data_IF_632677065113
#
_entry.id   IF_632677065113
#
_cell.length_a   1.000
_cell.length_b   1.000
_cell.length_c   1.000
_cell.angle_alpha   90.00
_cell.angle_beta   90.00
_cell.angle_gamma   90.00
#
_symmetry.space_group_name_H-M   'P 1'
#
loop_
_entity.id
_entity.type
_entity.pdbx_description
1 polymer ?
#
# COMPACT_ATOMS: atom_id res chain seq x y z
N UNK A 1 -19.52 -19.19 30.45
CA UNK A 1 -17.89 -18.74 30.06
C UNK A 1 -17.75 -17.22 29.16
N UNK A 2 -17.79 -16.33 30.32
CA UNK A 2 -17.51 -14.87 29.93
C UNK A 2 -16.08 -15.38 28.85
N UNK A 3 -16.35 -14.86 27.80
CA UNK A 3 -14.98 -15.37 26.58
C UNK A 3 -13.96 -14.15 27.22
N UNK A 4 -14.14 -13.13 28.25
CA UNK A 4 -13.44 -12.20 28.42
C UNK A 4 -11.79 -12.44 28.70
N UNK A 5 -10.86 -11.91 27.75
CA UNK A 5 -10.00 -11.75 27.67
C UNK A 5 -9.37 -11.21 28.69
N UNK A 6 -8.99 -11.90 30.25
CA UNK A 6 -8.57 -11.04 31.25
C UNK A 6 -6.78 -11.11 30.75
N UNK A 7 -6.78 -10.13 31.48
CA UNK A 7 -4.68 -9.59 31.68
C UNK A 7 -4.21 -11.26 30.98
N UNK A 8 -3.89 -11.71 32.47
CA UNK A 8 -3.61 -13.15 32.68
C UNK A 8 -3.43 -14.04 31.84
N UNK A 9 -4.77 -14.32 31.16
CA UNK A 9 -4.98 -14.73 30.12
C UNK A 9 -4.06 -14.61 28.82
N UNK A 10 -3.89 -13.48 28.46
CA UNK A 10 -3.34 -12.38 27.59
C UNK A 10 -2.14 -12.73 27.82
N UNK A 11 -1.52 -12.43 28.95
CA UNK A 11 -0.06 -12.62 29.17
C UNK A 11 0.04 -14.09 29.30
N UNK A 12 -0.51 -14.78 29.43
CA UNK A 12 -0.18 -16.74 29.29
C UNK A 12 0.65 -16.85 27.91
N UNK A 13 -1.11 -16.18 27.06
CA UNK A 13 -1.22 -16.37 25.67
C UNK A 13 0.14 -15.85 24.70
N UNK A 14 0.31 -14.83 25.12
CA UNK A 14 2.20 -13.89 24.63
C UNK A 14 2.95 -14.82 25.08
N UNK A 15 3.20 -15.17 26.26
CA UNK A 15 4.26 -15.80 26.07
C UNK A 15 4.67 -17.43 25.60
N UNK A 16 3.70 -17.73 25.13
CA UNK A 16 3.61 -19.21 23.92
C UNK A 16 3.46 -18.43 22.52
N UNK A 17 3.41 -17.24 22.12
CA UNK A 17 3.25 -16.82 20.84
C UNK A 17 4.46 -16.20 20.63
N UNK A 18 4.95 -15.35 21.23
CA UNK A 18 6.29 -14.92 20.87
C UNK A 18 7.53 -14.88 21.38
N UNK A 19 7.68 -15.60 20.16
CA UNK A 19 9.25 -16.18 20.11
C UNK A 19 9.85 -15.23 19.92
N UNK A 20 9.78 -14.33 19.28
CA UNK A 20 10.57 -12.95 19.13
C UNK A 20 10.93 -12.05 19.94
N UNK A 21 12.27 -11.77 20.73
CA UNK A 21 12.19 -10.60 21.31
C UNK A 21 12.86 -9.51 20.94
N UNK A 22 13.15 -9.47 19.64
CA UNK A 22 14.11 -8.34 19.12
C UNK A 22 12.81 -7.34 19.21
N UNK A 23 13.61 -5.96 19.46
CA UNK A 23 12.68 -4.38 19.06
C UNK A 23 12.44 -4.53 17.84
N UNK A 24 11.22 -3.80 17.58
CA UNK A 24 11.18 -3.20 15.92
C UNK A 24 12.32 -1.91 16.30
N UNK A 25 12.21 -1.41 14.44
CA UNK A 25 12.83 -0.28 14.18
C UNK A 25 12.76 0.91 14.92
N UNK A 26 11.22 0.99 14.66
CA UNK A 26 10.52 2.32 14.68
C UNK A 26 9.35 2.10 16.06
N UNK A 27 9.70 1.31 17.19
CA UNK A 27 9.18 1.16 18.61
C UNK A 27 8.57 2.46 19.21
N UNK A 28 10.02 3.42 18.96
CA UNK A 28 9.66 4.97 20.02
C UNK A 28 8.55 5.81 18.99
N UNK A 29 8.60 5.45 17.80
CA UNK A 29 7.53 6.25 16.37
C UNK A 29 5.65 5.60 16.93
N UNK A 30 5.38 4.50 17.62
CA UNK A 30 4.41 4.03 17.45
C UNK A 30 3.48 4.73 18.38
N UNK A 31 2.74 5.30 18.48
CA UNK A 31 1.20 6.21 18.72
C UNK A 31 0.56 4.96 19.40
N UNK A 32 0.92 4.26 20.78
CA UNK A 32 -0.27 3.16 21.16
C UNK A 32 -1.09 3.85 21.97
N UNK A 33 -1.25 5.47 22.12
CA UNK A 33 -2.12 6.06 22.90
C UNK A 33 -1.71 6.10 24.77
N UNK A 34 -3.44 6.58 25.13
CA UNK A 34 -3.09 6.11 27.46
C UNK A 34 -3.72 4.41 27.49
N UNK A 35 -2.40 3.89 28.15
CA UNK A 35 -2.59 2.68 28.75
C UNK A 35 -1.51 2.67 29.46
N UNK A 36 -1.42 2.04 30.52
CA UNK A 36 -0.75 1.25 31.61
C UNK A 36 0.88 1.44 31.25
N UNK A 37 1.87 0.73 31.78
CA UNK A 37 3.28 0.70 31.62
C UNK A 37 3.19 -1.15 30.72
N UNK A 38 2.17 -1.64 31.96
CA UNK A 38 2.30 -3.29 31.92
C UNK A 38 1.37 -3.81 30.33
N UNK A 39 0.58 -3.01 29.86
CA UNK A 39 -0.22 -3.39 28.87
C UNK A 39 0.85 -3.13 27.53
N UNK A 40 1.13 -1.45 27.32
CA UNK A 40 2.16 -1.11 26.61
C UNK A 40 3.08 -2.51 26.05
N UNK A 41 3.97 -3.52 27.44
CA UNK A 41 4.63 -3.77 27.15
C UNK A 41 4.06 -5.48 26.38
N UNK A 42 2.90 -6.01 26.98
CA UNK A 42 1.96 -7.06 26.70
C UNK A 42 1.72 -6.45 25.01
N UNK A 43 1.49 -5.08 24.37
CA UNK A 43 1.22 -4.77 22.71
C UNK A 43 2.29 -5.05 22.41
N UNK A 44 3.73 -4.18 22.71
CA UNK A 44 4.85 -4.49 22.01
C UNK A 44 5.80 -6.26 21.98
N UNK A 45 5.23 -6.92 23.19
CA UNK A 45 5.58 -8.12 22.31
C UNK A 45 5.12 -8.93 21.52
N UNK A 46 3.41 -8.26 21.57
CA UNK A 46 2.96 -9.15 20.20
C UNK A 46 3.67 -8.37 18.80
N UNK A 47 3.72 -6.76 18.88
CA UNK A 47 4.17 -6.27 17.82
C UNK A 47 5.24 -7.06 17.38
N UNK A 48 6.18 -7.21 18.40
CA UNK A 48 7.99 -7.81 18.05
C UNK A 48 7.55 -9.44 17.23
N UNK A 49 6.33 -10.37 17.56
CA UNK A 49 6.36 -11.21 17.04
C UNK A 49 6.03 -10.96 15.61
N UNK A 50 5.57 -10.00 15.07
CA UNK A 50 5.04 -9.54 13.49
C UNK A 50 5.14 -8.47 13.11
N UNK A 51 7.36 -8.30 13.18
CA UNK A 51 7.91 -6.96 12.51
C UNK A 51 7.45 -7.51 10.93
N UNK A 52 7.12 -8.35 10.47
CA UNK A 52 6.74 -8.59 8.81
C UNK A 52 6.11 -7.78 8.18
N UNK A 53 4.61 -7.11 9.30
CA UNK A 53 3.39 -6.81 9.18
C UNK A 53 3.52 -5.03 9.55
N UNK A 54 4.37 -5.08 10.67
CA UNK A 54 4.19 -3.50 10.86
C UNK A 54 5.60 -2.59 10.36
N UNK A 55 6.93 -3.11 9.94
CA UNK A 55 8.18 -2.19 9.31
C UNK A 55 7.50 -2.01 8.35
N UNK A 56 8.25 -0.62 7.59
CA UNK A 56 7.79 0.29 6.75
C UNK A 56 8.76 -0.98 5.38
N UNK A 57 8.17 -1.13 4.20
CA UNK A 57 8.06 -2.07 3.43
C UNK A 57 7.90 -0.64 2.22
N UNK A 58 9.48 -0.50 1.42
CA UNK A 58 9.18 -0.16 -0.18
C UNK A 58 9.01 -0.79 -1.36
N UNK A 59 8.48 -0.75 -1.65
CA UNK A 59 8.11 -1.05 -3.11
C UNK A 59 6.73 -2.00 -3.05
N UNK A 60 5.85 -2.86 -3.78
CA UNK A 60 5.14 -3.39 -4.37
C UNK A 60 4.53 -4.15 -2.59
N UNK A 61 3.60 -4.15 -2.33
CA UNK A 61 3.14 -5.13 -1.15
C UNK A 61 3.47 -6.45 -1.73
N UNK A 62 3.52 -7.60 -0.55
CA UNK A 62 3.75 -8.45 -0.80
C UNK A 62 2.28 -9.61 -1.94
N UNK A 63 2.50 -10.26 -2.83
CA UNK A 63 1.30 -11.03 -3.51
C UNK A 63 0.73 -11.73 -2.73
N UNK A 64 -0.27 -12.05 -2.75
CA UNK A 64 -1.76 -12.94 -2.08
C UNK A 64 -1.06 -13.89 -2.02
N UNK A 65 -1.56 -14.63 -1.05
CA UNK A 65 -0.81 -15.97 -1.17
C UNK A 65 -2.32 -16.49 -1.74
N UNK A 66 -3.37 -16.19 -2.14
CA UNK A 66 -4.58 -16.55 -2.78
C UNK A 66 -4.14 -17.32 -4.25
N UNK A 67 -3.76 -18.13 -5.27
CA UNK A 67 -3.74 -18.06 -6.49
C UNK A 67 -4.83 -17.91 -7.11
N UNK A 68 -5.74 -16.49 -7.03
CA UNK A 68 -6.48 -15.90 -7.87
C UNK A 68 -6.28 -14.71 -8.54
N UNK A 69 -6.97 -14.90 -10.28
CA UNK A 69 -6.70 -13.94 -10.98
C UNK A 69 -7.91 -13.21 -10.96
N UNK A 70 -7.78 -12.03 -11.51
CA UNK A 70 -9.00 -10.98 -11.81
C UNK A 70 -9.04 -10.69 -12.55
N UNK A 71 -10.55 -10.60 -13.19
CA UNK A 71 -10.88 -10.66 -14.64
C UNK A 71 -11.83 -9.20 -14.86
N UNK A 72 -11.55 -8.36 -15.63
CA UNK A 72 -12.55 -7.13 -15.97
C UNK A 72 -12.84 -7.17 -16.96
N UNK A 73 -14.30 -7.88 -17.06
CA UNK A 73 -15.24 -7.85 -17.95
C UNK A 73 -15.60 -6.11 -18.84
N UNK A 74 -15.28 -5.81 -19.83
CA UNK A 74 -15.72 -4.86 -20.17
C UNK A 74 -17.23 -4.80 -21.24
N UNK A 75 -17.64 -5.83 -21.06
CA UNK A 75 -19.19 -6.02 -21.45
C UNK A 75 -18.66 -5.65 -23.40
N UNK A 76 -19.74 -5.06 -23.88
CA UNK A 76 -19.23 -4.93 -25.57
C UNK A 76 -18.59 -3.28 -25.84
N UNK A 77 -18.11 -2.89 -25.03
CA UNK A 77 -17.33 -1.80 -25.28
C UNK A 77 -15.79 -2.04 -25.74
N UNK A 78 -15.86 -0.70 -27.02
CA UNK A 78 -14.96 -1.00 -27.79
C UNK A 78 -13.49 0.14 -27.63
N UNK A 79 -12.20 -0.31 -27.36
CA UNK A 79 -11.51 -0.15 -26.42
C UNK A 79 -11.01 1.35 -26.20
N UNK A 80 -10.94 2.36 -25.34
CA UNK A 80 -10.51 3.86 -25.47
C UNK A 80 -9.06 3.91 -25.10
N UNK A 81 -8.13 4.77 -26.06
CA UNK A 81 -7.01 5.39 -25.93
C UNK A 81 -7.42 6.41 -26.33
N UNK A 82 -6.71 7.30 -25.17
CA UNK A 82 -6.48 8.59 -24.72
C UNK A 82 -5.32 8.81 -25.25
N UNK A 83 -4.89 10.31 -25.50
CA UNK A 83 -3.36 10.71 -25.58
C UNK A 83 -3.36 11.31 -24.29
N UNK A 84 -2.08 10.96 -24.35
CA UNK A 84 -1.26 11.62 -23.30
C UNK A 84 -1.39 13.41 -22.55
N UNK A 85 -1.60 13.40 -21.95
CA UNK A 85 -1.23 15.13 -21.31
C UNK A 85 0.08 15.53 -21.57
N UNK A 86 0.05 16.84 -21.98
CA UNK A 86 1.07 17.43 -22.01
C UNK A 86 1.70 18.19 -20.46
N UNK A 87 3.02 17.78 -20.26
CA UNK A 87 3.83 18.24 -19.12
C UNK A 87 4.64 18.86 -19.41
N UNK A 88 5.12 19.81 -18.69
CA UNK A 88 6.47 20.20 -18.66
C UNK A 88 7.57 19.64 -18.24
N UNK A 89 8.90 20.28 -18.36
CA UNK A 89 10.28 19.67 -18.35
C UNK A 89 10.40 18.70 -16.93
N UNK A 90 9.57 19.78 -15.73
CA UNK A 90 10.13 18.72 -14.37
C UNK A 90 8.92 18.18 -14.52
N UNK A 91 7.65 18.17 -14.44
CA UNK A 91 7.10 17.59 -14.76
C UNK A 91 6.54 15.79 -15.21
N UNK A 92 7.72 15.97 -16.50
CA UNK A 92 7.60 14.58 -17.07
C UNK A 92 8.93 14.20 -16.03
N UNK A 93 9.93 14.82 -15.70
CA UNK A 93 10.66 13.90 -15.28
C UNK A 93 10.09 13.07 -13.53
N UNK A 94 9.28 14.34 -13.13
CA UNK A 94 9.02 13.06 -12.15
C UNK A 94 7.38 11.98 -12.72
N UNK A 95 7.07 11.85 -13.90
CA UNK A 95 6.52 10.80 -14.39
C UNK A 95 7.54 9.52 -14.48
N UNK A 96 8.38 9.72 -15.37
CA UNK A 96 9.67 9.21 -15.72
C UNK A 96 10.10 8.44 -14.29
N UNK A 97 10.41 9.05 -13.40
CA UNK A 97 10.88 8.58 -11.96
C UNK A 97 10.49 7.47 -11.00
N UNK A 98 8.72 8.09 -11.57
CA UNK A 98 7.68 7.22 -10.60
C UNK A 98 7.27 5.69 -12.09
N UNK A 99 7.50 6.07 -12.87
CA UNK A 99 7.54 4.64 -13.72
C UNK A 99 8.66 3.79 -13.84
N UNK A 100 10.03 4.32 -13.32
CA UNK A 100 10.89 3.60 -13.26
C UNK A 100 10.81 2.80 -12.01
N UNK A 101 10.46 3.76 -10.89
CA UNK A 101 10.60 3.18 -9.52
C UNK A 101 9.04 1.68 -9.86
N UNK A 102 7.86 2.00 -10.37
CA UNK A 102 6.98 1.03 -10.49
C UNK A 102 7.33 -0.14 -10.86
N UNK A 103 8.41 -0.04 -12.38
CA UNK A 103 8.79 -1.02 -12.99
C UNK A 103 9.52 -1.81 -12.30
N UNK A 104 10.86 -1.57 -11.39
CA UNK A 104 11.67 -1.43 -10.60
C UNK A 104 11.32 -2.66 -9.69
N UNK A 105 9.91 -1.91 -8.89
CA UNK A 105 9.15 -2.08 -7.53
C UNK A 105 7.81 -3.66 -7.97
N UNK A 106 8.53 -4.06 -9.03
CA UNK A 106 6.89 -4.78 -10.04
C UNK A 106 5.48 -4.25 -9.77
N UNK A 107 5.11 -3.14 -9.59
CA UNK A 107 3.75 -2.64 -9.65
C UNK A 107 3.08 -2.75 -10.83
N UNK A 108 4.01 -2.38 -12.04
CA UNK A 108 3.78 -2.49 -13.56
C UNK A 108 4.45 -3.24 -14.31
N UNK A 109 4.25 -3.16 -15.76
CA UNK A 109 5.11 -4.25 -16.24
C UNK A 109 4.74 -3.26 -18.23
N UNK A 110 5.83 -3.55 -18.73
CA UNK A 110 5.56 -2.98 -20.71
C UNK A 110 4.60 -3.60 -20.78
N UNK A 111 3.19 -2.88 -21.09
CA UNK A 111 2.25 -3.77 -22.25
C UNK A 111 1.83 -3.04 -23.45
N UNK A 112 1.39 -3.81 -24.57
CA UNK A 112 0.62 -3.04 -25.88
C UNK A 112 -0.28 -3.38 -25.93
N UNK A 113 -1.52 -2.54 -25.41
CA UNK A 113 -2.74 -2.38 -25.34
C UNK A 113 -3.62 -1.19 -25.81
N UNK A 114 -4.96 -1.83 -26.49
CA UNK A 114 -5.51 -1.33 -27.49
C UNK A 114 -6.24 0.12 -26.26
N UNK A 115 -6.31 -0.53 -24.87
CA UNK A 115 -6.44 0.27 -23.91
C UNK A 115 -5.45 1.43 -23.52
N UNK A 116 -5.83 2.83 -23.48
CA UNK A 116 -4.92 3.71 -22.77
C UNK A 116 -5.40 4.88 -22.49
N UNK A 117 -4.56 5.29 -21.44
CA UNK A 117 -5.38 6.63 -20.35
C UNK A 117 -4.33 7.60 -20.18
N UNK A 118 -4.45 9.02 -19.74
CA UNK A 118 -3.28 9.63 -19.68
C UNK A 118 -2.95 9.77 -18.27
N UNK A 119 -1.20 9.74 -17.99
CA UNK A 119 -1.09 9.78 -16.48
C UNK A 119 -1.10 11.89 -16.34
N UNK A 120 -2.10 12.20 -14.96
CA UNK A 120 -2.00 13.34 -14.65
C UNK A 120 -1.49 13.30 -13.04
N UNK A 121 -0.92 14.81 -12.63
CA UNK A 121 0.21 14.66 -11.78
C UNK A 121 -0.64 15.87 -10.89
N UNK A 122 -0.78 15.06 -9.62
CA UNK A 122 -2.12 16.03 -8.78
C UNK A 122 -1.04 16.34 -7.04
N UNK A 123 -1.12 18.09 -7.18
CA UNK A 123 -0.43 18.17 -6.09
C UNK A 123 -0.99 18.08 -4.98
N UNK A 124 -0.29 17.89 -3.74
CA UNK A 124 -1.17 17.24 -2.46
C UNK A 124 -0.73 18.92 -1.13
N UNK A 125 -1.64 18.54 -0.24
CA UNK A 125 -1.62 20.16 0.40
C UNK A 125 0.28 19.99 1.14
N UNK A 126 0.66 18.67 1.38
CA UNK A 126 1.90 18.98 1.67
C UNK A 126 2.90 19.39 0.62
N UNK A 127 2.88 19.60 -0.95
CA UNK A 127 3.74 20.35 -1.46
C UNK A 127 4.15 18.88 -2.24
N UNK A 128 3.76 17.73 -2.33
CA UNK A 128 4.60 16.74 -2.84
C UNK A 128 2.88 16.52 -4.32
N UNK A 129 3.60 15.88 -5.31
CA UNK A 129 3.08 15.34 -6.36
C UNK A 129 2.06 13.98 -6.50
N UNK A 130 1.37 13.36 -6.38
CA UNK A 130 1.18 12.56 -7.16
C UNK A 130 0.41 11.63 -8.40
N UNK A 131 1.19 11.05 -8.54
CA UNK A 131 1.01 10.19 -9.87
C UNK A 131 -0.48 9.35 -9.98
N UNK A 132 -1.15 9.89 -10.58
CA UNK A 132 -2.09 9.22 -11.25
C UNK A 132 -2.71 9.09 -12.41
N UNK A 133 -3.37 7.98 -12.50
CA UNK A 133 -4.38 7.71 -14.14
C UNK A 133 -5.46 8.75 -14.07
N UNK A 134 -5.87 8.71 -15.31
CA UNK A 134 -6.95 9.87 -15.61
C UNK A 134 -7.94 8.72 -16.11
N UNK A 135 -8.60 7.80 -15.39
CA UNK A 135 -9.92 6.59 -16.14
C UNK A 135 -11.41 7.57 -16.76
N UNK A 136 -11.52 8.64 -16.40
CA UNK A 136 -12.59 9.56 -16.85
C UNK A 136 -12.14 9.68 -18.82
N UNK A 137 -13.49 8.69 -18.82
CA UNK A 137 -13.64 8.79 -20.16
C UNK A 137 -13.81 9.95 -21.23
N UNK A 138 -13.16 10.37 -22.33
CA UNK A 138 -13.54 11.40 -22.77
C UNK A 138 -14.84 10.93 -23.60
N UNK A 139 -16.27 11.52 -23.32
CA UNK A 139 -17.22 11.41 -23.60
C UNK A 139 -17.08 11.61 -25.35
N UNK A 140 -17.31 11.01 -26.51
CA UNK A 140 -17.21 11.37 -27.42
C UNK A 140 -18.33 12.32 -27.59
N UNK A 141 -17.94 13.33 -28.23
CA UNK A 141 -18.56 14.48 -29.09
C UNK A 141 -19.18 13.68 -30.14
N UNK A 142 -20.41 13.67 -30.35
CA UNK A 142 -21.48 13.40 -31.31
C UNK A 142 -21.29 14.48 -32.10
#
# INVERSE_FOLDING_TARGET
>A
MTGELGQDRVRSWLRDLCQNKAPLSNESELALGEMDEHDKELLLQLLRNYPALLEPRSGCPPMTTLGVTHEIHTGLEAPVKVRPRRHSHSEQSVVDEQVEKMLNDGVIEEGNGAWGFPVVLVKKKDGTVRFCIDYQAPQRDN
#
